data_IF_188421581372
#
_entry.id   IF_188421581372
#
_cell.length_a   1.000
_cell.length_b   1.000
_cell.length_c   1.000
_cell.angle_alpha   90.00
_cell.angle_beta   90.00
_cell.angle_gamma   90.00
#
_symmetry.space_group_name_H-M   'P 1'
#
loop_
_entity.id
_entity.type
_entity.pdbx_description
1 polymer ?
#
# COMPACT_ATOMS: atom_id res chain seq x y z
N UNK A 1 -101.14 14.78 38.95
CA UNK A 1 -99.98 15.68 38.86
C UNK A 1 -98.71 15.04 39.52
N UNK A 2 -98.01 13.71 39.19
CA UNK A 2 -96.53 13.28 39.49
C UNK A 2 -95.69 13.19 38.59
N UNK A 3 -96.28 13.81 37.52
CA UNK A 3 -94.83 13.87 36.10
C UNK A 3 -93.84 15.23 35.99
N UNK A 4 -94.59 16.45 36.40
CA UNK A 4 -94.18 17.53 36.69
C UNK A 4 -93.04 17.78 37.30
N UNK A 5 -92.73 17.33 38.90
CA UNK A 5 -91.82 17.52 39.40
C UNK A 5 -90.57 16.30 39.21
N UNK A 6 -91.08 15.39 38.62
CA UNK A 6 -89.77 14.50 38.09
C UNK A 6 -89.22 15.00 36.90
N UNK A 7 -89.73 15.51 35.77
CA UNK A 7 -89.61 15.92 34.70
C UNK A 7 -88.35 17.81 35.10
N UNK A 8 -88.45 17.98 36.14
CA UNK A 8 -88.18 19.16 36.78
C UNK A 8 -86.61 18.59 37.15
N UNK A 9 -86.65 17.57 37.98
CA UNK A 9 -85.41 16.92 38.67
C UNK A 9 -84.61 16.64 37.64
N UNK A 10 -84.98 15.90 36.39
CA UNK A 10 -84.27 15.23 35.26
C UNK A 10 -83.81 16.27 34.34
N UNK A 11 -84.35 17.75 34.49
CA UNK A 11 -83.96 19.11 33.70
C UNK A 11 -82.37 19.56 34.47
N UNK A 12 -82.76 19.87 35.69
CA UNK A 12 -81.79 20.25 36.98
C UNK A 12 -80.39 19.22 36.73
N UNK A 13 -80.81 17.99 36.88
CA UNK A 13 -79.88 16.83 36.89
C UNK A 13 -79.31 17.22 35.48
N UNK A 14 -79.84 17.10 34.19
CA UNK A 14 -79.18 17.15 33.12
C UNK A 14 -77.92 18.72 32.82
N UNK A 15 -78.93 19.44 32.93
CA UNK A 15 -77.83 21.07 33.42
C UNK A 15 -76.64 21.18 34.54
N UNK A 16 -76.60 20.53 35.50
CA UNK A 16 -75.81 19.99 36.41
C UNK A 16 -75.03 19.18 35.95
N UNK A 17 -75.27 18.17 35.25
CA UNK A 17 -74.60 17.34 34.74
C UNK A 17 -73.40 17.84 33.45
N UNK A 18 -74.58 18.70 32.91
CA UNK A 18 -73.46 19.76 31.79
C UNK A 18 -72.40 20.79 32.03
N UNK A 19 -73.18 21.20 33.11
CA UNK A 19 -72.12 22.27 33.63
C UNK A 19 -70.97 21.62 34.36
N UNK A 20 -71.19 20.20 35.14
CA UNK A 20 -69.62 19.73 35.54
C UNK A 20 -68.75 19.35 34.57
N UNK A 21 -69.61 18.70 33.58
CA UNK A 21 -68.84 18.14 32.05
C UNK A 21 -68.06 19.15 31.45
N UNK A 22 -68.89 19.98 31.61
CA UNK A 22 -67.87 21.94 30.83
C UNK A 22 -67.09 21.72 31.83
N UNK A 23 -67.25 22.00 32.77
CA UNK A 23 -66.46 22.49 34.41
C UNK A 23 -64.77 21.71 34.30
N UNK A 24 -65.11 20.48 34.09
CA UNK A 24 -64.25 19.21 33.88
C UNK A 24 -63.41 19.23 32.50
N UNK A 25 -64.03 19.82 31.47
CA UNK A 25 -63.17 19.80 30.59
C UNK A 25 -62.11 21.06 30.40
N UNK A 26 -62.62 21.87 30.73
CA UNK A 26 -62.18 23.54 30.85
C UNK A 26 -61.04 23.52 31.90
N UNK A 27 -60.97 22.71 33.00
CA UNK A 27 -59.87 22.35 34.55
C UNK A 27 -58.76 21.40 34.30
N UNK A 28 -59.47 20.27 33.57
CA UNK A 28 -58.49 19.37 33.29
C UNK A 28 -58.23 18.73 32.41
N UNK A 29 -58.90 18.69 30.99
CA UNK A 29 -58.86 18.22 29.64
C UNK A 29 -57.94 19.28 28.82
N UNK A 30 -58.58 20.67 29.10
CA UNK A 30 -57.61 21.39 27.96
C UNK A 30 -56.34 21.61 28.69
N UNK A 31 -55.88 21.99 29.64
CA UNK A 31 -54.57 22.13 30.36
C UNK A 31 -53.47 20.97 30.03
N UNK A 32 -54.35 19.87 30.03
CA UNK A 32 -53.41 18.71 30.17
C UNK A 32 -53.44 17.89 28.47
N UNK A 33 -54.03 19.25 27.56
CA UNK A 33 -54.03 18.79 26.07
C UNK A 33 -53.07 19.83 25.40
N UNK A 34 -52.72 20.96 26.27
CA UNK A 34 -51.66 22.08 26.33
C UNK A 34 -50.05 21.67 26.59
N UNK A 35 -49.75 20.74 27.21
CA UNK A 35 -48.85 20.24 27.06
C UNK A 35 -47.78 20.17 26.67
N UNK A 36 -46.84 21.03 26.55
CA UNK A 36 -45.72 21.12 26.05
C UNK A 36 -44.48 19.81 26.62
N UNK A 37 -44.56 18.45 25.57
CA UNK A 37 -43.90 17.60 25.88
C UNK A 37 -42.18 17.91 25.15
N UNK A 38 -41.85 18.73 24.62
CA UNK A 38 -40.70 19.67 24.24
C UNK A 38 -40.10 19.93 25.28
N UNK A 39 -40.77 20.99 25.54
CA UNK A 39 -40.55 21.91 27.40
C UNK A 39 -40.79 21.31 28.67
N UNK A 40 -40.85 19.72 28.76
CA UNK A 40 -41.80 19.63 30.46
C UNK A 40 -41.88 19.97 31.25
N UNK A 41 -40.83 20.96 31.59
CA UNK A 41 -40.42 21.74 33.20
C UNK A 41 -40.39 22.97 32.62
N UNK A 42 -40.76 23.49 31.61
CA UNK A 42 -41.54 24.73 31.11
C UNK A 42 -43.44 25.13 31.15
N UNK A 43 -43.61 24.17 31.76
CA UNK A 43 -45.53 23.96 31.92
C UNK A 43 -46.03 24.55 33.21
N UNK A 44 -46.74 25.45 32.79
CA UNK A 44 -47.68 25.72 34.13
C UNK A 44 -48.60 24.74 34.96
N UNK A 45 -48.27 23.90 35.32
CA UNK A 45 -49.30 22.19 35.21
C UNK A 45 -49.49 22.05 36.82
N UNK A 46 -50.32 21.91 37.02
CA UNK A 46 -50.97 21.07 38.73
C UNK A 46 -49.93 20.36 39.03
N UNK A 47 -49.50 20.82 40.58
CA UNK A 47 -48.58 20.37 40.93
C UNK A 47 -48.59 18.74 40.82
N UNK A 48 -49.78 17.88 40.72
CA UNK A 48 -49.79 16.60 40.42
C UNK A 48 -49.11 16.23 39.52
N UNK A 49 -48.82 16.52 38.12
CA UNK A 49 -48.31 16.54 36.92
C UNK A 49 -46.59 16.67 37.16
N UNK A 50 -46.50 17.22 38.18
CA UNK A 50 -44.72 17.35 38.27
C UNK A 50 -44.05 15.98 38.17
N UNK A 51 -44.37 15.30 38.64
CA UNK A 51 -43.56 13.61 38.55
C UNK A 51 -43.60 13.50 37.31
N UNK A 52 -44.39 13.08 36.86
CA UNK A 52 -44.93 12.94 35.06
C UNK A 52 -43.40 13.90 34.32
N UNK A 53 -43.80 15.34 34.60
CA UNK A 53 -43.23 16.12 33.61
C UNK A 53 -41.52 15.85 33.95
N UNK A 54 -41.14 15.37 34.65
CA UNK A 54 -39.68 15.77 35.77
C UNK A 54 -39.67 13.67 35.11
N UNK A 55 -40.20 13.15 34.51
CA UNK A 55 -39.56 11.75 34.04
C UNK A 55 -39.52 11.69 32.60
N UNK A 56 -40.44 12.37 31.96
CA UNK A 56 -40.73 13.19 30.63
C UNK A 56 -39.30 13.24 30.64
N UNK A 57 -39.19 14.45 30.52
CA UNK A 57 -37.58 15.42 30.68
C UNK A 57 -36.54 14.35 31.10
N UNK A 58 -36.37 13.55 32.23
CA UNK A 58 -35.27 12.31 32.10
C UNK A 58 -34.92 11.75 31.19
N UNK A 59 -36.02 11.30 30.23
CA UNK A 59 -36.32 10.75 29.12
C UNK A 59 -35.64 11.30 27.97
N UNK A 60 -36.08 12.54 27.54
CA UNK A 60 -35.39 13.18 26.67
C UNK A 60 -34.22 13.81 27.14
N UNK A 61 -33.78 13.75 28.08
CA UNK A 61 -32.25 14.16 28.13
C UNK A 61 -31.52 12.79 28.54
N UNK A 62 -32.15 11.53 28.40
CA UNK A 62 -31.37 10.17 28.43
C UNK A 62 -31.21 9.82 26.80
N UNK A 63 -32.44 10.16 25.76
CA UNK A 63 -32.52 9.95 24.59
C UNK A 63 -31.67 11.14 24.00
N UNK A 64 -30.98 12.18 24.56
CA UNK A 64 -30.11 13.29 23.81
C UNK A 64 -29.00 13.04 23.85
N UNK A 65 -28.32 12.75 25.30
CA UNK A 65 -27.89 11.63 25.18
C UNK A 65 -27.21 10.59 24.58
N UNK A 66 -27.94 9.44 24.67
CA UNK A 66 -27.94 8.45 23.53
C UNK A 66 -27.19 8.90 22.08
N UNK A 67 -28.40 9.57 21.50
CA UNK A 67 -28.24 10.68 20.26
C UNK A 67 -26.88 11.34 20.12
N UNK A 68 -26.32 12.00 20.74
CA UNK A 68 -25.36 12.50 20.69
C UNK A 68 -23.75 11.56 20.63
N UNK A 69 -23.99 10.37 21.88
CA UNK A 69 -23.04 9.08 21.64
C UNK A 69 -23.06 8.68 20.57
N UNK A 70 -24.20 8.02 19.55
CA UNK A 70 -24.45 7.38 18.85
C UNK A 70 -24.04 8.19 17.15
N UNK A 71 -23.88 9.45 17.49
CA UNK A 71 -23.44 10.37 16.22
C UNK A 71 -22.30 10.54 16.53
N UNK A 72 -21.55 10.73 17.57
CA UNK A 72 -19.66 10.90 18.06
C UNK A 72 -19.25 9.59 17.49
N UNK A 73 -20.16 8.68 18.11
CA UNK A 73 -19.51 7.13 17.23
C UNK A 73 -19.29 6.99 15.49
N UNK A 74 -20.42 7.15 14.97
CA UNK A 74 -20.77 7.43 13.51
C UNK A 74 -19.83 8.50 13.16
N UNK A 75 -19.30 9.39 13.94
CA UNK A 75 -18.33 10.41 13.01
C UNK A 75 -16.67 9.87 13.42
N UNK A 76 -16.27 9.11 14.33
CA UNK A 76 -15.31 8.99 14.87
C UNK A 76 -15.10 7.81 14.05
N UNK A 77 -15.96 6.32 13.43
CA UNK A 77 -15.87 5.36 12.53
C UNK A 77 -15.59 6.15 10.96
N UNK A 78 -16.57 7.30 10.21
CA UNK A 78 -16.38 7.52 9.67
C UNK A 78 -15.10 8.70 9.36
N UNK A 79 -14.54 8.88 10.35
CA UNK A 79 -12.69 9.43 10.26
C UNK A 79 -11.86 8.24 9.86
N UNK A 80 -11.94 7.02 10.82
CA UNK A 80 -11.23 6.42 10.76
C UNK A 80 -11.50 5.86 9.41
N UNK A 81 -12.38 5.86 8.95
CA UNK A 81 -12.51 4.74 7.66
C UNK A 81 -11.83 5.46 6.10
N UNK A 82 -11.96 7.02 6.81
CA UNK A 82 -11.21 7.97 5.58
C UNK A 82 -10.44 7.93 5.44
N UNK A 83 -9.44 7.92 6.64
CA UNK A 83 -8.34 8.10 6.66
C UNK A 83 -7.48 6.99 6.58
N UNK A 84 -7.92 5.58 6.08
CA UNK A 84 -7.56 4.85 5.28
C UNK A 84 -6.51 4.90 4.45
N UNK A 85 -5.77 4.53 4.25
CA UNK A 85 -4.90 3.91 2.74
C UNK A 85 -5.61 2.67 1.77
N UNK A 86 -6.12 2.15 2.47
CA UNK A 86 -6.72 0.69 1.92
C UNK A 86 -8.08 0.86 1.80
N UNK A 87 -8.39 0.36 0.83
CA UNK A 87 -10.15 0.16 0.28
C UNK A 87 -11.23 -0.71 1.31
N UNK A 88 -12.23 0.07 1.96
CA UNK A 88 -13.02 -0.45 2.48
C UNK A 88 -14.06 -0.36 1.92
N UNK A 89 -15.01 -1.65 1.78
CA UNK A 89 -16.34 -1.81 1.23
C UNK A 89 -17.42 -2.71 2.43
N UNK A 90 -17.96 -2.51 2.52
CA UNK A 90 -19.00 -3.35 3.81
C UNK A 90 -20.27 -3.35 2.46
N UNK A 91 -20.60 -4.51 2.63
CA UNK A 91 -21.62 -5.71 1.98
C UNK A 91 -22.79 -6.02 2.96
N UNK A 92 -24.01 -6.72 2.24
CA UNK A 92 -24.96 -6.56 3.17
C UNK A 92 -25.22 -8.45 2.91
N UNK A 93 -25.91 -8.58 3.34
CA UNK A 93 -26.26 -10.49 2.72
C UNK A 93 -26.71 -10.53 1.59
N UNK A 94 -26.96 -9.87 0.33
CA UNK A 94 -27.23 -10.00 -0.62
C UNK A 94 -26.31 -8.63 -1.73
N UNK A 95 -25.17 -8.99 -1.25
CA UNK A 95 -23.89 -8.19 -1.89
C UNK A 95 -24.25 -6.25 -1.85
N UNK A 96 -25.53 -6.01 -1.66
CA UNK A 96 -25.36 -4.50 -1.93
C UNK A 96 -24.70 -3.71 -0.66
N UNK A 97 -23.69 -2.55 -1.36
CA UNK A 97 -22.94 -1.72 -0.65
C UNK A 97 -23.58 -1.09 0.21
N UNK A 98 -23.12 -1.21 1.60
CA UNK A 98 -23.54 -0.46 2.48
C UNK A 98 -22.93 0.68 2.59
N UNK A 99 -21.49 0.47 2.87
CA UNK A 99 -20.79 1.58 3.12
C UNK A 99 -19.27 1.56 1.91
N UNK A 100 -18.80 2.53 1.84
CA UNK A 100 -17.75 2.49 0.85
C UNK A 100 -16.73 3.78 1.36
N UNK A 101 -15.36 3.65 1.59
CA UNK A 101 -14.44 4.79 1.91
C UNK A 101 -13.90 5.57 0.78
N UNK A 102 -13.21 6.60 0.97
CA UNK A 102 -12.52 7.18 -0.10
C UNK A 102 -11.74 6.75 -1.13
N UNK A 103 -10.43 5.93 0.12
CA UNK A 103 -9.63 4.54 -0.85
C UNK A 103 -10.69 3.79 -1.83
N UNK A 104 -11.26 3.30 -1.18
CA UNK A 104 -12.30 2.30 -2.67
C UNK A 104 -12.87 2.92 -3.49
N UNK A 105 -13.64 3.83 -3.27
CA UNK A 105 -14.09 4.92 -4.52
C UNK A 105 -13.43 4.98 -5.63
N UNK A 106 -11.82 5.66 -4.68
CA UNK A 106 -10.85 6.02 -5.96
C UNK A 106 -10.48 4.87 -6.86
N UNK A 107 -10.16 4.00 -6.09
CA UNK A 107 -9.86 2.27 -6.50
C UNK A 107 -11.01 1.75 -7.61
N UNK A 108 -12.06 2.27 -7.31
CA UNK A 108 -13.29 1.14 -8.08
C UNK A 108 -13.87 2.85 -9.00
N UNK A 109 -13.75 4.10 -9.34
CA UNK A 109 -14.05 5.23 -10.27
C UNK A 109 -15.71 5.43 -9.20
N UNK A 110 -16.05 5.15 -8.45
CA UNK A 110 -17.38 5.53 -8.25
C UNK A 110 -17.40 6.27 -7.21
N UNK A 111 -18.40 6.49 -6.10
CA UNK A 111 -18.68 7.70 -5.12
C UNK A 111 -19.66 6.97 -4.44
N UNK A 112 -19.99 8.05 -3.09
CA UNK A 112 -21.17 7.51 -2.51
C UNK A 112 -22.74 6.94 -2.72
N UNK A 113 -23.04 6.98 -4.16
CA UNK A 113 -23.86 7.07 -4.76
C UNK A 113 -24.12 5.48 -5.15
N UNK A 114 -23.44 4.72 -5.04
CA UNK A 114 -23.52 3.06 -4.95
C UNK A 114 -24.00 2.59 -3.82
N UNK A 115 -24.09 3.03 -2.57
CA UNK A 115 -24.17 2.99 -1.44
C UNK A 115 -25.77 2.56 -1.49
N UNK A 116 -26.34 0.98 -1.59
CA UNK A 116 -27.62 0.51 -1.45
C UNK A 116 -27.66 -0.05 -3.09
N UNK A 117 -26.60 -0.20 -3.99
CA UNK A 117 -26.77 -0.53 -5.02
C UNK A 117 -26.11 -2.40 -4.73
N UNK A 118 -26.06 -3.42 -5.87
CA UNK A 118 -25.10 -4.12 -6.43
C UNK A 118 -23.87 -3.87 -6.41
N UNK A 119 -22.89 -4.56 -5.51
CA UNK A 119 -21.15 -4.82 -5.69
C UNK A 119 -21.00 -4.52 -7.66
N UNK A 120 -21.92 -5.28 -7.76
CA UNK A 120 -21.77 -6.00 -9.29
C UNK A 120 -21.64 -4.76 -10.41
N UNK A 121 -22.50 -3.78 -9.90
CA UNK A 121 -22.62 -2.56 -10.67
C UNK A 121 -21.54 -1.86 -10.32
N UNK A 122 -20.30 -2.07 -9.38
CA UNK A 122 -19.21 -1.31 -9.29
C UNK A 122 -18.11 -1.99 -9.69
N UNK A 123 -18.11 -3.16 -9.70
CA UNK A 123 -16.97 -4.20 -10.20
C UNK A 123 -17.35 -5.32 -10.39
N UNK A 124 -17.39 -5.26 -12.36
CA UNK A 124 -18.12 -6.60 -12.56
C UNK A 124 -16.37 -7.93 -12.85
N UNK A 125 -15.73 -7.42 -12.52
CA UNK A 125 -14.67 -8.79 -12.45
C UNK A 125 -15.02 -9.84 -11.69
N UNK A 126 -15.04 -11.01 -12.70
CA UNK A 126 -15.60 -12.25 -12.14
C UNK A 126 -14.70 -12.97 -10.83
N UNK A 127 -13.35 -12.48 -10.66
CA UNK A 127 -12.20 -12.63 -9.18
C UNK A 127 -12.94 -11.87 -8.39
N UNK A 128 -13.57 -11.06 -8.75
CA UNK A 128 -14.60 -10.48 -7.30
C UNK A 128 -15.73 -11.33 -6.48
N UNK A 129 -16.25 -11.25 -7.66
CA UNK A 129 -17.85 -11.93 -7.80
C UNK A 129 -17.32 -13.72 -6.98
N UNK A 130 -16.49 -14.33 -7.73
CA UNK A 130 -16.52 -15.50 -7.09
C UNK A 130 -15.66 -15.08 -5.47
N UNK A 131 -14.56 -14.20 -5.19
CA UNK A 131 -14.08 -14.09 -4.26
C UNK A 131 -15.17 -13.80 -2.79
N UNK A 132 -15.80 -12.90 -3.53
CA UNK A 132 -17.61 -12.80 -2.63
C UNK A 132 -18.27 -13.67 -2.21
N UNK A 133 -18.66 -14.64 -3.46
CA UNK A 133 -19.41 -15.65 -2.77
C UNK A 133 -18.66 -16.82 -2.09
N UNK A 134 -17.55 -17.27 -2.24
CA UNK A 134 -16.68 -17.88 -1.55
C UNK A 134 -16.26 -17.34 0.11
N UNK A 135 -16.17 -16.11 0.27
CA UNK A 135 -16.27 -15.33 1.53
C UNK A 135 -17.96 -15.79 2.13
N UNK A 136 -18.75 -15.52 1.79
CA UNK A 136 -20.02 -15.55 2.06
C UNK A 136 -20.30 -16.82 2.58
N UNK A 137 -19.85 -18.35 1.59
CA UNK A 137 -19.92 -19.90 2.20
C UNK A 137 -18.72 -19.88 2.83
N UNK A 138 -17.50 -19.89 2.87
CA UNK A 138 -16.57 -20.34 3.76
C UNK A 138 -16.56 -19.48 4.40
N UNK A 139 -16.74 -17.95 4.97
CA UNK A 139 -16.24 -17.02 5.78
C UNK A 139 -14.83 -16.51 5.63
N UNK A 140 -14.13 -16.65 4.69
CA UNK A 140 -13.08 -15.73 3.94
C UNK A 140 -12.38 -15.99 2.74
N UNK A 141 -12.40 -15.41 1.87
CA UNK A 141 -11.50 -15.49 0.51
C UNK A 141 -10.64 -14.43 0.18
N UNK A 142 -9.52 -14.58 -0.48
CA UNK A 142 -8.79 -13.65 -1.25
C UNK A 142 -8.64 -14.12 -2.37
N UNK A 143 -9.00 -12.52 -3.17
CA UNK A 143 -8.34 -12.73 -4.52
C UNK A 143 -7.16 -11.39 -4.86
N UNK A 144 -6.43 -11.44 -5.75
CA UNK A 144 -5.90 -10.65 -6.54
C UNK A 144 -5.87 -10.07 -7.85
N UNK A 145 -5.74 -9.01 -8.74
CA UNK A 145 -6.25 -8.17 -9.63
C UNK A 145 -4.95 -7.39 -9.61
N UNK A 146 -4.98 -7.02 -11.30
CA UNK A 146 -4.02 -5.88 -11.48
C UNK A 146 -5.22 -5.01 -12.31
N UNK A 147 -4.62 -3.42 -11.59
CA UNK A 147 -5.93 -2.39 -12.07
C UNK A 147 -5.15 -1.01 -12.20
N UNK A 148 -4.60 -0.65 -13.47
CA UNK A 148 -4.43 0.57 -13.51
C UNK A 148 -3.00 -0.11 -13.37
N UNK A 149 -2.18 -0.79 -14.01
CA UNK A 149 -0.69 -1.31 -14.01
C UNK A 149 -0.58 -1.33 -12.18
N UNK A 150 -1.39 -1.37 -11.17
CA UNK A 150 -1.51 -2.21 -9.96
C UNK A 150 -1.38 -2.98 -9.65
N UNK A 151 -1.19 -3.87 -8.76
CA UNK A 151 -1.46 -5.16 -8.16
C UNK A 151 -2.18 -4.74 -6.58
N UNK A 152 -3.62 -5.07 -6.74
CA UNK A 152 -4.50 -5.36 -5.35
C UNK A 152 -4.46 -6.24 -5.09
N UNK A 153 -4.84 -6.96 -4.00
CA UNK A 153 -5.06 -7.66 -2.72
C UNK A 153 -6.30 -7.54 -2.20
N UNK A 154 -7.73 -8.12 -2.73
CA UNK A 154 -8.77 -8.01 -1.94
C UNK A 154 -8.89 -8.79 -0.68
N UNK A 155 -9.39 -8.71 0.83
CA UNK A 155 -9.41 -9.72 0.93
C UNK A 155 -10.91 -10.02 1.60
N UNK A 156 -12.00 -10.59 1.45
CA UNK A 156 -13.31 -10.64 1.73
C UNK A 156 -13.54 -11.54 2.94
N UNK A 157 -14.07 -11.15 3.62
CA UNK A 157 -14.66 -11.30 5.07
C UNK A 157 -16.19 -11.25 5.73
N UNK A 158 -16.23 -12.77 5.38
CA UNK A 158 -18.11 -12.62 6.30
C UNK A 158 -18.30 -12.02 7.44
N UNK A 159 -18.65 -11.11 7.71
CA UNK A 159 -19.34 -10.77 9.01
C UNK A 159 -21.10 -11.47 9.31
N UNK A 160 -20.87 -11.48 10.58
CA UNK A 160 -21.76 -12.57 11.27
C UNK A 160 -21.63 -13.17 12.73
N UNK A 161 -22.99 -12.94 13.49
CA UNK A 161 -22.96 -13.77 14.72
C UNK A 161 -23.75 -14.92 15.11
N UNK A 162 -22.98 -15.94 15.52
CA UNK A 162 -24.23 -16.94 15.83
C UNK A 162 -24.57 -17.84 14.16
N UNK A 163 -23.80 -18.47 13.18
CA UNK A 163 -24.07 -18.74 12.11
C UNK A 163 -25.16 -18.19 10.59
N UNK A 164 -25.70 -16.73 11.45
CA UNK A 164 -26.45 -16.03 9.92
C UNK A 164 -25.25 -14.85 9.54
N UNK A 165 -24.90 -14.96 8.05
CA UNK A 165 -24.53 -13.75 7.62
C UNK A 165 -24.84 -12.51 7.88
N UNK A 166 -24.33 -11.49 8.51
CA UNK A 166 -24.88 -10.21 8.03
C UNK A 166 -24.74 -9.51 7.10
N UNK A 167 -23.30 -10.06 6.01
CA UNK A 167 -22.65 -9.43 4.73
C UNK A 167 -21.99 -9.64 5.45
N UNK A 168 -20.63 -8.90 4.52
CA UNK A 168 -19.11 -9.14 3.99
C UNK A 168 -18.25 -7.79 4.27
N UNK A 169 -16.97 -7.78 5.06
CA UNK A 169 -16.05 -7.13 4.67
C UNK A 169 -15.12 -7.09 3.20
N UNK A 170 -14.74 -6.08 2.42
CA UNK A 170 -14.11 -6.29 1.32
C UNK A 170 -12.81 -5.06 1.80
N UNK A 171 -11.69 -5.69 2.05
CA UNK A 171 -10.61 -4.96 2.42
C UNK A 171 -9.63 -4.96 0.95
N UNK A 172 -9.47 -4.08 0.42
CA UNK A 172 -8.05 -4.06 -1.08
C UNK A 172 -6.92 -3.18 -0.41
N UNK A 173 -6.07 -4.10 -0.73
CA UNK A 173 -4.36 -3.48 0.01
C UNK A 173 -3.97 -3.32 -1.90
N UNK A 174 -3.15 -2.01 -1.80
CA UNK A 174 -2.32 -1.92 -3.00
C UNK A 174 -0.91 -2.88 -2.38
N UNK A 175 -0.34 -3.83 -3.49
CA UNK A 175 0.35 -4.48 -3.11
C UNK A 175 1.56 -4.54 -3.95
N UNK A 176 1.58 -3.41 -5.10
CA UNK A 176 2.39 -3.52 -6.50
C UNK A 176 3.90 -3.40 -5.54
N UNK A 177 4.33 -2.51 -4.94
CA UNK A 177 5.48 -2.48 -3.97
C UNK A 177 6.29 -3.88 -3.71
N UNK A 178 5.53 -4.14 -3.01
CA UNK A 178 6.00 -5.94 -2.47
C UNK A 178 6.12 -6.96 -3.50
N UNK A 179 4.82 -7.20 -4.15
CA UNK A 179 5.47 -7.97 -5.11
C UNK A 179 6.38 -7.73 -6.09
N UNK A 180 6.59 -6.42 -6.35
CA UNK A 180 7.76 -5.77 -7.21
C UNK A 180 9.16 -6.13 -6.67
N UNK A 181 9.18 -5.97 -5.56
CA UNK A 181 10.33 -6.66 -4.21
C UNK A 181 10.53 -7.90 -4.44
N UNK A 182 9.44 -8.61 -4.44
CA UNK A 182 9.62 -10.32 -4.68
C UNK A 182 9.61 -10.47 -5.87
N UNK A 183 9.30 -10.28 -6.19
CA UNK A 183 9.30 -10.70 -8.47
C UNK A 183 11.09 -10.20 -8.34
N UNK A 184 11.50 -9.41 -8.01
CA UNK A 184 13.01 -8.68 -8.30
C UNK A 184 14.00 -9.71 -7.51
N UNK A 185 13.48 -10.31 -6.16
CA UNK A 185 14.31 -11.18 -5.39
C UNK A 185 14.42 -12.76 -6.16
N UNK A 186 13.07 -12.81 -6.74
CA UNK A 186 13.41 -14.47 -7.29
C UNK A 186 13.93 -14.10 -8.30
N UNK A 187 14.10 -13.01 -9.06
CA UNK A 187 14.91 -13.17 -10.56
C UNK A 187 16.02 -13.06 -10.51
N UNK A 188 16.54 -12.04 -9.50
CA UNK A 188 17.99 -12.17 -8.51
C UNK A 188 18.57 -13.64 -8.18
N UNK A 189 17.66 -14.32 -7.54
CA UNK A 189 18.65 -15.72 -7.39
C UNK A 189 18.00 -16.64 -8.27
N UNK A 190 17.24 -16.61 -9.23
CA UNK A 190 17.60 -17.63 -10.15
C UNK A 190 18.72 -16.96 -11.27
N UNK A 191 18.99 -15.61 -11.51
CA UNK A 191 20.12 -15.54 -12.02
C UNK A 191 21.28 -15.51 -11.71
N UNK A 192 21.55 -15.44 -10.26
CA UNK A 192 22.62 -15.97 -8.99
C UNK A 192 23.27 -16.90 -9.69
N UNK A 193 21.75 -17.69 -9.60
CA UNK A 193 21.86 -19.61 -9.35
C UNK A 193 22.55 -19.84 -10.48
N UNK A 194 22.31 -19.51 -11.96
CA UNK A 194 22.39 -19.97 -13.23
C UNK A 194 24.01 -19.38 -13.15
N UNK A 195 24.24 -17.69 -13.31
CA UNK A 195 25.96 -17.45 -13.24
C UNK A 195 26.95 -18.64 -12.28
N UNK A 196 26.38 -18.70 -11.69
CA UNK A 196 27.15 -19.83 -10.41
C UNK A 196 27.29 -21.07 -11.11
N UNK A 197 26.05 -21.38 -11.94
CA UNK A 197 26.32 -23.07 -12.49
C UNK A 197 27.38 -22.86 -13.82
N UNK A 198 27.64 -21.70 -14.04
CA UNK A 198 28.54 -22.26 -15.39
C UNK A 198 29.81 -22.28 -15.51
N UNK A 199 30.27 -21.65 -14.60
CA UNK A 199 31.23 -21.68 -14.08
C UNK A 199 32.18 -22.23 -13.81
N UNK A 200 31.07 -23.32 -12.55
CA UNK A 200 31.12 -24.22 -11.97
C UNK A 200 31.14 -25.59 -12.98
N UNK A 201 30.28 -25.61 -13.74
CA UNK A 201 30.28 -26.49 -15.12
C UNK A 201 31.37 -26.99 -15.79
N UNK A 202 31.95 -25.75 -16.09
CA UNK A 202 32.98 -26.05 -16.73
C UNK A 202 34.36 -26.13 -15.91
N UNK A 203 34.81 -25.88 -14.86
CA UNK A 203 36.04 -26.44 -14.02
C UNK A 203 35.53 -27.89 -13.66
N UNK A 204 34.11 -27.98 -13.46
CA UNK A 204 34.08 -29.86 -13.33
C UNK A 204 34.34 -30.33 -15.16
N UNK A 205 33.44 -29.98 -15.82
CA UNK A 205 33.63 -31.08 -16.99
C UNK A 205 35.46 -30.85 -17.53
N UNK A 206 36.04 -29.54 -17.06
CA UNK A 206 37.63 -29.47 -17.19
C UNK A 206 38.38 -30.66 -16.54
N UNK A 207 38.21 -30.78 -15.16
CA UNK A 207 38.84 -31.17 -14.34
C UNK A 207 38.37 -32.89 -14.93
N UNK A 208 36.96 -33.02 -15.14
CA UNK A 208 36.75 -34.47 -15.43
C UNK A 208 37.67 -35.24 -16.68
N UNK A 209 37.97 -34.05 -17.96
CA UNK A 209 38.45 -34.71 -18.91
C UNK A 209 40.17 -34.89 -18.67
N UNK A 210 40.75 -34.40 -17.47
CA UNK A 210 42.04 -34.09 -17.11
C UNK A 210 42.32 -35.52 -16.48
N UNK A 211 40.93 -35.77 -15.37
CA UNK A 211 41.47 -37.01 -14.88
C UNK A 211 41.17 -38.24 -15.68
N UNK A 212 40.13 -38.01 -16.47
CA UNK A 212 39.73 -39.37 -17.52
C UNK A 212 41.17 -39.81 -18.31
N UNK A 213 42.34 -38.91 -18.20
CA UNK A 213 42.88 -38.94 -19.62
C UNK A 213 43.25 -38.58 -20.78
N UNK A 214 41.78 -37.71 -21.29
CA UNK A 214 41.35 -37.86 -22.35
C UNK A 214 42.20 -36.44 -22.73
N UNK A 215 42.69 -35.30 -22.26
CA UNK A 215 43.32 -34.47 -22.61
C UNK A 215 45.14 -34.54 -22.98
N UNK A 216 45.33 -34.80 -24.09
CA UNK A 216 46.65 -34.34 -24.83
C UNK A 216 47.46 -33.50 -23.64
N UNK A 217 48.63 -33.87 -23.51
CA UNK A 217 50.01 -33.46 -22.56
C UNK A 217 50.35 -32.20 -22.60
N UNK A 218 50.15 -31.74 -23.95
CA UNK A 218 50.45 -30.81 -24.34
C UNK A 218 49.49 -29.65 -23.91
N UNK A 219 48.13 -29.91 -23.87
CA UNK A 219 46.86 -29.09 -23.80
C UNK A 219 46.67 -28.36 -22.47
N UNK A 220 47.30 -29.81 -21.51
CA UNK A 220 47.02 -29.78 -19.83
C UNK A 220 47.36 -28.35 -19.32
N UNK A 221 48.14 -27.58 -19.87
CA UNK A 221 48.32 -26.28 -18.77
C UNK A 221 47.11 -24.92 -19.37
N UNK A 222 46.61 -25.54 -20.49
CA UNK A 222 45.20 -24.71 -21.23
C UNK A 222 43.86 -24.91 -19.85
N UNK A 223 43.59 -26.24 -19.99
CA UNK A 223 42.92 -26.99 -19.17
C UNK A 223 42.67 -26.41 -17.54
N UNK A 224 44.13 -26.40 -17.20
CA UNK A 224 44.08 -25.85 -15.97
C UNK A 224 44.37 -24.21 -15.39
N UNK A 225 44.75 -23.73 -16.22
CA UNK A 225 44.29 -22.14 -17.27
C UNK A 225 42.79 -21.46 -17.03
N UNK A 226 42.35 -23.25 -18.06
CA UNK A 226 40.33 -22.51 -17.91
C UNK A 226 39.94 -22.33 -16.38
N UNK A 227 40.05 -23.91 -15.73
CA UNK A 227 39.92 -23.64 -14.49
C UNK A 227 40.28 -22.91 -13.22
N UNK A 228 41.42 -22.08 -13.42
CA UNK A 228 41.72 -21.03 -13.00
C UNK A 228 41.19 -19.61 -13.13
N UNK A 229 40.73 -19.42 -13.87
CA UNK A 229 40.02 -18.42 -15.13
C UNK A 229 38.39 -18.72 -13.78
N UNK A 230 38.20 -19.66 -14.46
CA UNK A 230 36.42 -20.06 -13.81
C UNK A 230 36.06 -19.72 -12.49
N UNK A 231 37.29 -20.72 -11.59
CA UNK A 231 37.19 -20.41 -10.16
C UNK A 231 37.42 -18.92 -9.63
N UNK A 232 38.52 -18.07 -10.13
CA UNK A 232 38.26 -16.72 -10.26
C UNK A 232 37.74 -15.65 -10.47
N UNK A 233 37.05 -16.03 -11.63
CA UNK A 233 35.52 -15.27 -12.12
C UNK A 233 34.29 -15.75 -10.69
N UNK A 234 34.45 -16.87 -10.61
CA UNK A 234 33.33 -17.68 -8.89
C UNK A 234 33.15 -16.06 -8.03
N UNK A 235 34.76 -16.47 -7.68
CA UNK A 235 34.79 -16.08 -6.23
C UNK A 235 34.97 -14.25 -6.46
N UNK A 236 35.08 -13.80 -7.78
CA UNK A 236 34.52 -12.23 -8.20
C UNK A 236 33.12 -11.91 -7.77
N UNK A 237 32.14 -13.09 -8.30
CA UNK A 237 30.80 -13.38 -8.85
C UNK A 237 30.32 -13.17 -7.02
N UNK A 238 31.10 -14.32 -6.26
CA UNK A 238 29.97 -14.24 -4.86
C UNK A 238 30.24 -13.12 -4.02
N UNK A 239 31.65 -12.23 -3.89
CA UNK A 239 32.02 -11.09 -3.54
C UNK A 239 30.84 -10.23 -4.03
N UNK A 240 30.85 -9.89 -5.05
CA UNK A 240 29.53 -8.76 -5.33
C UNK A 240 28.48 -9.03 -4.64
N UNK A 241 28.12 -10.68 -4.81
CA UNK A 241 26.66 -11.20 -3.79
C UNK A 241 26.85 -10.70 -2.71
N UNK A 242 27.77 -11.07 -1.70
CA UNK A 242 27.62 -10.77 -0.36
C UNK A 242 27.96 -9.05 -0.25
N UNK A 243 28.81 -8.36 -0.84
CA UNK A 243 28.42 -6.95 -1.20
C UNK A 243 26.96 -6.14 -1.45
N UNK A 244 26.47 -7.06 -2.56
CA UNK A 244 24.50 -6.73 -2.49
C UNK A 244 24.21 -6.78 -1.63
N UNK A 245 24.15 -8.51 -0.81
CA UNK A 245 23.37 -8.48 0.58
C UNK A 245 23.92 -7.44 1.58
N UNK A 246 25.01 -6.90 1.90
CA UNK A 246 25.32 -5.99 2.76
C UNK A 246 24.83 -4.36 2.62
N UNK A 247 24.56 -4.21 1.32
CA UNK A 247 23.68 -2.63 0.85
C UNK A 247 22.18 -3.02 1.46
N UNK A 248 21.67 -4.36 0.95
CA UNK A 248 20.10 -4.30 1.28
C UNK A 248 20.05 -4.26 2.84
N UNK A 249 20.83 -4.44 3.88
CA UNK A 249 20.92 -4.82 5.14
C UNK A 249 20.79 -3.39 5.73
N UNK A 250 21.00 -2.26 5.27
CA UNK A 250 21.06 -1.08 6.02
C UNK A 250 22.41 -0.20 6.75
N UNK A 251 23.54 -1.63 7.00
CA UNK A 251 24.54 -0.78 7.58
C UNK A 251 25.02 0.41 7.23
N UNK A 252 24.67 1.11 8.64
CA UNK A 252 24.76 3.09 9.29
C UNK A 252 26.45 2.67 8.13
N UNK A 253 26.67 3.13 7.01
CA UNK A 253 28.49 3.28 6.66
C UNK A 253 28.56 4.71 6.31
N UNK A 254 29.84 5.03 7.37
CA UNK A 254 29.86 6.39 7.83
C UNK A 254 30.42 7.34 6.39
N UNK A 255 29.73 8.31 6.19
CA UNK A 255 29.43 9.23 5.45
C UNK A 255 30.75 10.43 5.62
N UNK A 256 31.17 10.68 4.60
CA UNK A 256 32.46 11.40 4.52
C UNK A 256 32.33 12.18 3.37
N UNK A 257 32.82 14.02 3.27
CA UNK A 257 32.78 14.65 2.36
C UNK A 257 33.79 14.05 1.05
N UNK A 258 33.70 13.92 -0.11
CA UNK A 258 33.94 12.98 -1.05
C UNK A 258 33.80 13.96 -2.07
N UNK A 259 35.53 14.38 -2.77
CA UNK A 259 35.60 15.21 -4.34
C UNK A 259 35.41 13.99 -5.70
N UNK A 260 34.76 14.03 -6.28
CA UNK A 260 34.03 13.13 -7.04
C UNK A 260 35.41 13.28 -8.34
N UNK A 261 36.13 14.53 -8.37
CA UNK A 261 37.30 14.43 -9.61
C UNK A 261 38.41 13.48 -9.26
N UNK A 262 38.66 13.81 -7.66
CA UNK A 262 39.88 12.78 -7.01
C UNK A 262 39.85 11.64 -6.94
N UNK A 263 38.32 11.08 -6.80
CA UNK A 263 37.78 9.53 -7.06
C UNK A 263 37.86 9.17 -8.07
N UNK A 264 37.55 9.82 -9.56
CA UNK A 264 37.33 9.34 -10.81
C UNK A 264 38.86 9.25 -11.45
N UNK A 265 39.76 9.89 -10.89
CA UNK A 265 41.23 9.91 -11.36
C UNK A 265 42.08 8.97 -10.84
N UNK A 266 41.71 8.44 -9.44
CA UNK A 266 41.97 7.21 -8.52
C UNK A 266 41.19 5.83 -9.34
N UNK A 267 40.12 5.77 -9.72
CA UNK A 267 39.46 5.02 -10.64
C UNK A 267 39.72 4.54 -12.04
N UNK A 268 40.12 6.00 -12.50
CA UNK A 268 41.17 6.31 -14.07
C UNK A 268 42.43 5.74 -13.86
N UNK A 269 43.53 5.66 -12.63
CA UNK A 269 44.48 5.31 -12.75
C UNK A 269 44.99 3.87 -12.27
N UNK A 270 43.82 2.96 -11.28
CA UNK A 270 43.88 1.90 -11.53
C UNK A 270 43.36 1.02 -12.36
N UNK A 271 42.64 1.82 -13.61
CA UNK A 271 41.98 1.17 -15.16
C UNK A 271 43.12 1.50 -16.17
N UNK A 272 44.17 2.48 -15.61
CA UNK A 272 45.23 2.10 -16.99
C UNK A 272 45.85 0.74 -17.46
N UNK A 273 46.25 -0.03 -16.77
CA UNK A 273 46.81 -0.64 -17.17
C UNK A 273 46.18 -1.64 -18.26
N UNK A 274 44.84 -1.96 -17.96
CA UNK A 274 43.69 -2.67 -18.84
C UNK A 274 43.38 -2.01 -19.86
N UNK A 275 43.54 -0.64 -19.56
CA UNK A 275 43.18 0.55 -20.87
C UNK A 275 43.83 0.14 -21.91
N UNK A 276 45.26 0.36 -21.23
CA UNK A 276 46.56 0.04 -22.00
C UNK A 276 46.41 -1.32 -23.05
N UNK A 277 46.24 -2.25 -22.35
CA UNK A 277 46.59 -3.58 -22.98
C UNK A 277 45.45 -3.72 -24.34
N UNK A 278 43.87 -2.91 -24.03
CA UNK A 278 43.78 -2.66 -25.43
C UNK A 278 43.54 -1.21 -25.92
N UNK A 279 44.96 -0.71 -25.92
CA UNK A 279 44.71 0.59 -26.54
C UNK A 279 43.87 1.69 -26.63
N UNK A 280 43.27 1.54 -25.30
CA UNK A 280 42.06 3.06 -24.77
C UNK A 280 42.83 4.26 -24.03
N UNK A 281 42.39 4.96 -25.19
CA UNK A 281 42.84 6.41 -24.11
C UNK A 281 41.68 6.77 -22.83
N UNK A 282 41.91 6.67 -21.47
CA UNK A 282 40.94 7.35 -20.97
C UNK A 282 41.22 8.72 -20.35
N UNK A 283 40.69 9.53 -20.75
CA UNK A 283 40.91 10.90 -19.80
C UNK A 283 40.16 11.22 -18.44
N UNK A 284 40.27 12.08 -17.77
CA UNK A 284 39.55 12.44 -16.70
C UNK A 284 39.44 14.34 -16.46
N UNK A 285 38.69 15.11 -17.23
CA UNK A 285 38.20 16.24 -16.77
C UNK A 285 37.01 16.98 -16.54
N UNK A 286 37.39 17.75 -15.75
CA UNK A 286 36.09 18.66 -14.91
C UNK A 286 36.76 19.42 -13.47
N UNK A 287 35.64 19.93 -12.84
CA UNK A 287 35.71 20.64 -11.92
C UNK A 287 35.89 19.70 -10.04
N UNK A 288 36.51 20.47 -9.06
CA UNK A 288 36.39 19.60 -8.04
C UNK A 288 35.08 19.78 -7.48
N UNK A 289 34.24 18.44 -7.06
CA UNK A 289 32.83 18.49 -7.17
C UNK A 289 32.76 17.94 -5.88
N UNK A 290 32.52 18.41 -4.83
CA UNK A 290 32.43 17.37 -3.27
C UNK A 290 31.02 17.52 -2.68
N UNK A 291 30.79 15.91 -2.73
CA UNK A 291 29.49 15.65 -1.86
C UNK A 291 29.08 14.83 -0.78
N UNK A 292 28.90 14.94 0.18
CA UNK A 292 28.35 13.62 1.57
C UNK A 292 28.20 12.43 1.04
N UNK A 293 28.87 11.46 1.06
CA UNK A 293 28.61 10.13 0.92
C UNK A 293 29.97 8.98 1.22
N UNK A 294 29.20 7.63 1.00
CA UNK A 294 30.40 6.65 1.75
C UNK A 294 30.97 6.81 0.49
N UNK A 295 33.04 7.02 0.58
CA UNK A 295 33.59 6.87 -0.84
C UNK A 295 33.94 5.79 -1.27
N UNK A 296 33.92 4.70 -0.39
CA UNK A 296 34.09 3.02 -0.87
C UNK A 296 33.06 2.94 -1.87
N UNK A 297 31.74 3.15 -1.82
CA UNK A 297 31.13 3.09 -2.62
C UNK A 297 30.76 3.94 -4.19
N UNK A 298 31.16 4.79 -3.62
CA UNK A 298 30.85 6.41 -4.73
C UNK A 298 32.55 5.86 -5.88
N UNK A 299 33.08 5.33 -5.25
CA UNK A 299 34.27 4.53 -5.96
C UNK A 299 34.46 3.21 -6.90
N UNK A 300 33.48 2.24 -6.05
CA UNK A 300 32.83 1.52 -6.56
C UNK A 300 31.87 1.65 -7.85
N UNK A 301 31.13 2.81 -8.15
CA UNK A 301 30.32 2.90 -8.78
C UNK A 301 31.03 3.62 -10.02
N UNK A 302 31.85 4.34 -9.54
CA UNK A 302 33.01 5.13 -11.14
C UNK A 302 33.86 4.33 -11.97
N UNK A 303 34.33 3.39 -10.92
CA UNK A 303 35.16 2.26 -11.20
C UNK A 303 34.52 1.33 -11.96
N UNK A 304 33.30 0.60 -11.77
CA UNK A 304 32.67 0.10 -12.48
C UNK A 304 31.90 0.40 -14.09
N UNK A 305 31.68 1.95 -14.13
CA UNK A 305 31.46 2.33 -15.20
C UNK A 305 32.62 2.65 -15.95
N UNK A 306 33.74 3.08 -15.37
CA UNK A 306 35.10 3.17 -16.39
C UNK A 306 35.50 1.68 -16.67
N UNK A 307 35.55 0.77 -15.74
CA UNK A 307 35.42 -0.68 -16.62
C UNK A 307 35.38 -1.08 -17.99
N UNK A 308 33.40 -0.96 -17.24
CA UNK A 308 32.35 -1.35 -18.43
C UNK A 308 32.90 -0.39 -19.54
N UNK A 309 33.21 0.43 -19.62
CA UNK A 309 33.54 1.82 -20.93
C UNK A 309 35.17 1.19 -21.44
N UNK A 310 36.08 0.39 -20.79
CA UNK A 310 37.29 -0.38 -21.34
C UNK A 310 36.71 -2.01 -21.65
N UNK A 311 35.61 -1.97 -21.40
CA UNK A 311 35.68 -3.88 -21.65
C UNK A 311 34.80 -3.82 -22.75
N UNK A 312 33.86 -2.80 -23.34
CA UNK A 312 33.49 -3.14 -24.10
C UNK A 312 33.27 -1.96 -25.31
N UNK A 313 34.76 -1.71 -25.19
CA UNK A 313 35.06 -0.63 -26.38
C UNK A 313 35.76 -1.15 -27.25
N UNK A 314 35.95 -0.77 -28.60
CA UNK A 314 36.25 -0.85 -29.14
C UNK A 314 38.11 -0.83 -29.28
N UNK A 315 38.88 -1.52 -29.86
CA UNK A 315 40.52 -1.54 -30.12
C UNK A 315 40.55 -0.47 -30.55
N UNK A 316 41.46 0.63 -29.63
CA UNK A 316 42.01 1.99 -29.79
C UNK A 316 40.58 3.01 -29.58
N UNK A 317 39.98 3.11 -28.97
CA UNK A 317 38.94 3.17 -28.67
C UNK A 317 39.52 4.55 -27.78
N UNK A 318 38.22 5.19 -26.91
CA UNK A 318 38.42 6.78 -25.40
C UNK A 318 37.21 5.93 -24.76
N UNK A 319 38.20 6.16 -23.49
CA UNK A 319 37.02 6.28 -22.26
C UNK A 319 37.22 7.92 -21.56
N UNK A 320 36.00 8.70 -21.68
CA UNK A 320 36.20 10.37 -21.46
C UNK A 320 35.11 10.54 -19.69
N UNK A 321 35.76 10.70 -19.00
CA UNK A 321 35.17 10.87 -17.40
C UNK A 321 34.63 12.17 -17.18
N UNK A 322 33.71 12.84 -16.90
CA UNK A 322 33.47 14.19 -16.95
C UNK A 322 32.90 14.53 -15.53
N UNK A 323 33.59 15.43 -14.53
CA UNK A 323 32.84 15.74 -13.41
C UNK A 323 32.52 16.89 -13.49
N UNK A 324 31.20 17.66 -12.98
CA UNK A 324 31.01 18.77 -12.77
C UNK A 324 29.49 19.00 -12.01
N UNK A 325 28.63 19.84 -11.89
CA UNK A 325 27.65 20.37 -11.59
C UNK A 325 26.36 20.43 -12.72
N UNK A 326 25.13 20.10 -12.59
CA UNK A 326 23.99 20.72 -13.50
C UNK A 326 23.33 20.54 -12.75
N UNK A 327 22.06 21.73 -12.99
CA UNK A 327 20.88 21.78 -11.73
C UNK A 327 20.99 22.12 -10.53
N UNK A 328 22.29 22.57 -9.83
CA UNK A 328 22.65 22.11 -8.54
C UNK A 328 22.93 20.94 -8.29
N UNK A 329 23.12 19.73 -8.98
CA UNK A 329 23.48 18.39 -8.64
C UNK A 329 25.08 18.11 -9.52
N UNK A 330 26.07 17.85 -8.28
CA UNK A 330 26.76 17.29 -8.96
C UNK A 330 26.69 15.69 -9.54
N UNK A 331 27.73 15.49 -10.89
CA UNK A 331 27.39 14.29 -11.25
C UNK A 331 28.89 14.28 -12.26
N UNK A 332 28.80 12.42 -12.41
CA UNK A 332 30.39 11.90 -12.67
C UNK A 332 29.34 11.49 -14.26
N UNK A 333 30.20 11.69 -15.44
CA UNK A 333 29.09 11.19 -16.47
C UNK A 333 30.40 10.09 -17.34
N UNK A 334 30.22 9.58 -17.70
CA UNK A 334 32.04 8.40 -18.23
C UNK A 334 30.90 7.96 -19.69
N UNK A 335 31.55 8.67 -21.02
CA UNK A 335 31.04 8.22 -22.05
C UNK A 335 32.63 7.62 -22.97
N UNK A 336 31.78 6.62 -23.64
CA UNK A 336 33.20 5.30 -24.07
C UNK A 336 32.77 5.95 -25.67
N UNK A 337 33.49 5.11 -26.64
CA UNK A 337 33.44 4.51 -27.97
C UNK A 337 33.13 3.40 -28.34
N UNK A 338 32.58 2.75 -27.73
CA UNK A 338 32.15 1.08 -27.79
C UNK A 338 31.23 0.36 -28.81
N UNK A 339 30.88 -0.41 -28.18
CA UNK A 339 29.63 -1.08 -29.41
C UNK A 339 28.36 -0.68 -28.65
N UNK A 340 28.29 0.06 -27.53
CA UNK A 340 26.89 0.53 -27.08
C UNK A 340 25.92 -0.43 -26.75
N UNK A 341 24.76 0.27 -26.21
CA UNK A 341 23.88 -0.71 -25.66
C UNK A 341 22.42 -0.83 -26.54
N UNK A 342 22.26 -1.92 -27.05
CA UNK A 342 20.95 -2.13 -27.55
C UNK A 342 19.68 -1.52 -26.91
N UNK A 343 18.74 -0.71 -27.85
CA UNK A 343 17.45 -0.04 -27.33
C UNK A 343 16.70 -0.98 -26.02
N UNK A 344 16.67 -2.46 -26.33
CA UNK A 344 15.94 -3.24 -25.36
C UNK A 344 16.20 -3.97 -24.50
N UNK A 345 17.67 -3.29 -24.57
CA UNK A 345 18.49 -3.37 -23.06
C UNK A 345 18.55 -2.39 -21.75
N UNK A 346 18.30 -1.04 -22.62
CA UNK A 346 18.70 0.06 -22.13
C UNK A 346 18.14 -0.02 -20.73
N UNK A 347 16.41 -0.24 -20.85
CA UNK A 347 15.24 -0.21 -19.44
C UNK A 347 15.99 -1.31 -18.05
N UNK A 348 16.64 -1.89 -18.50
CA UNK A 348 17.59 -3.01 -17.50
C UNK A 348 18.67 -3.10 -16.92
N UNK A 349 19.54 -1.68 -17.13
CA UNK A 349 20.55 -1.76 -16.86
C UNK A 349 20.82 -0.89 -15.31
N UNK A 350 19.75 -0.40 -14.95
CA UNK A 350 19.24 0.57 -13.72
C UNK A 350 18.57 0.03 -12.84
#
# INVERSE_FOLDING_TARGET
GMGQPILVVLIVALILSSVLAKSLSHRIVQPLNKLDLEHPLENDAYEELAPLLGRINRQHLQIDEQMDELQRQQTEFSQITSSMREGLVLLDEKEHVLSINPAAEKLFGTDESCVGQDFLTIDRSHDMSLAIERAMDEGHSEARVERGGRIWQFDVSRIGASGAAVGAVLLAFDITERETAEQTRREFTANVSHELKTPLQGIIGSAELLENGMVKQEDIPRFVGHIRKEAQRLVTLIGDIIRLSQLDEGDEMPRETVDLLTLSQEAADDLKTAAAEKHIAIAVEGGSETIGGVRRLLYEVIYNLCDNAIKYNVEGGSVKVSVGERDGRAFVSVADTGIGIAPEHQSRIF
#
